data_IF_984804145458
#
_entry.id   IF_984804145458
#
_cell.length_a   1.000
_cell.length_b   1.000
_cell.length_c   1.000
_cell.angle_alpha   90.00
_cell.angle_beta   90.00
_cell.angle_gamma   90.00
#
_symmetry.space_group_name_H-M   'P 1'
#
loop_
_entity.id
_entity.type
_entity.pdbx_description
1 polymer ?
#
# COMPACT_ATOMS: atom_id res chain seq x y z
N UNK A 1 2.43 10.20 -18.35
CA UNK A 1 3.69 9.21 -18.69
C UNK A 1 4.80 9.17 -17.89
N UNK A 2 4.99 8.17 -17.16
CA UNK A 2 5.98 7.99 -16.35
C UNK A 2 6.18 6.34 -16.67
N UNK A 3 6.74 6.03 -17.22
CA UNK A 3 7.12 4.33 -17.46
C UNK A 3 7.98 4.05 -18.65
N UNK A 4 9.08 4.94 -18.16
CA UNK A 4 10.31 5.09 -19.55
C UNK A 4 11.53 5.17 -18.96
N UNK A 5 11.78 5.23 -17.43
CA UNK A 5 12.84 5.48 -16.99
C UNK A 5 13.54 4.49 -16.36
N UNK A 6 13.75 3.28 -16.47
CA UNK A 6 14.16 2.39 -15.78
C UNK A 6 14.74 0.89 -16.73
N UNK A 7 15.06 1.45 -18.12
CA UNK A 7 15.83 0.24 -19.16
C UNK A 7 16.63 0.91 -19.91
N UNK A 8 17.77 1.42 -18.71
CA UNK A 8 18.91 1.07 -19.27
C UNK A 8 19.94 -0.10 -18.72
N UNK A 9 20.85 -0.88 -19.69
CA UNK A 9 21.28 -2.29 -19.17
C UNK A 9 22.15 -1.61 -17.91
N UNK A 10 23.05 -0.65 -18.38
CA UNK A 10 23.75 -0.08 -17.45
C UNK A 10 23.48 0.34 -15.94
N UNK A 11 22.03 1.00 -15.69
CA UNK A 11 21.51 1.10 -14.96
C UNK A 11 20.83 0.35 -14.08
N UNK A 12 20.53 -0.82 -14.91
CA UNK A 12 19.97 -1.81 -14.05
C UNK A 12 21.20 -2.75 -13.18
N UNK A 13 22.59 -2.78 -13.71
CA UNK A 13 23.83 -3.60 -13.51
C UNK A 13 23.89 -3.17 -11.98
N UNK A 14 23.87 -1.41 -11.81
CA UNK A 14 24.48 -0.34 -11.04
C UNK A 14 23.14 -1.07 -9.97
N UNK A 15 21.93 -1.08 -10.32
CA UNK A 15 20.91 -0.97 -8.79
C UNK A 15 21.31 -2.52 -8.59
N UNK A 16 21.47 -3.36 -9.53
CA UNK A 16 21.75 -4.85 -9.19
C UNK A 16 23.21 -5.30 -7.84
N UNK A 17 23.73 -4.49 -8.35
CA UNK A 17 25.00 -4.47 -7.75
C UNK A 17 25.24 -3.40 -5.78
N UNK A 18 24.03 -2.57 -6.17
CA UNK A 18 22.96 -1.69 -4.70
C UNK A 18 22.27 -2.45 -3.72
N UNK A 19 21.75 -3.33 -4.65
CA UNK A 19 20.32 -3.64 -4.08
C UNK A 19 20.38 -5.50 -3.57
N UNK A 20 21.16 -5.61 -4.64
CA UNK A 20 21.60 -7.28 -4.74
C UNK A 20 20.32 -8.27 -5.02
N UNK A 21 19.46 -7.12 -5.77
CA UNK A 21 18.21 -7.46 -6.98
C UNK A 21 18.18 -7.17 -8.07
N UNK A 22 17.56 -7.81 -8.89
CA UNK A 22 17.51 -8.06 -10.56
C UNK A 22 16.22 -7.67 -10.60
N UNK A 23 15.89 -5.78 -10.63
CA UNK A 23 14.36 -5.34 -10.86
C UNK A 23 14.11 -6.33 -12.03
N UNK A 24 12.62 -7.25 -11.85
CA UNK A 24 12.16 -7.87 -13.10
C UNK A 24 10.41 -7.74 -13.06
N UNK A 25 10.16 -8.69 -13.75
CA UNK A 25 8.76 -8.10 -13.40
C UNK A 25 7.81 -9.28 -12.58
N UNK A 26 8.40 -10.22 -12.10
CA UNK A 26 7.21 -11.34 -11.61
C UNK A 26 6.37 -10.96 -10.12
N UNK A 27 7.10 -9.71 -9.94
CA UNK A 27 5.56 -8.76 -8.89
C UNK A 27 4.74 -8.53 -9.96
N UNK A 28 4.61 -8.48 -10.93
CA UNK A 28 3.31 -7.64 -11.97
C UNK A 28 2.71 -9.20 -12.37
N UNK A 29 3.07 -10.01 -11.90
CA UNK A 29 2.52 -11.34 -12.64
C UNK A 29 0.96 -11.95 -12.34
N UNK A 30 0.71 -11.67 -11.27
CA UNK A 30 -0.81 -11.41 -10.58
C UNK A 30 -1.54 -10.29 -11.30
N UNK A 31 -1.21 -8.80 -11.44
CA UNK A 31 -1.95 -8.13 -11.95
C UNK A 31 -2.31 -8.44 -13.50
N UNK A 32 -1.41 -9.07 -14.71
CA UNK A 32 -1.70 -9.74 -15.70
C UNK A 32 -3.46 -10.74 -15.49
N UNK A 33 -2.18 -11.44 -14.61
CA UNK A 33 -4.00 -12.93 -14.11
C UNK A 33 -5.18 -11.88 -13.81
N UNK A 34 -5.25 -10.79 -13.15
CA UNK A 34 -6.44 -9.85 -12.76
C UNK A 34 -6.96 -9.31 -13.72
N UNK A 35 -6.04 -8.85 -14.69
CA UNK A 35 -7.09 -8.08 -15.37
C UNK A 35 -8.04 -9.07 -16.59
N UNK A 36 -7.02 -10.38 -17.08
CA UNK A 36 -7.58 -11.72 -17.60
C UNK A 36 -8.79 -11.93 -17.17
N UNK A 37 -8.82 -12.09 -15.75
CA UNK A 37 -9.87 -12.40 -15.39
C UNK A 37 -11.40 -11.78 -14.88
N UNK A 38 -10.72 -10.19 -15.14
CA UNK A 38 -11.99 -9.10 -15.04
C UNK A 38 -12.55 -8.96 -16.79
N UNK A 39 -11.79 -8.76 -17.62
CA UNK A 39 -11.96 -9.28 -18.76
C UNK A 39 -12.96 -10.35 -19.26
N UNK A 40 -13.07 -11.61 -18.52
CA UNK A 40 -14.16 -12.20 -18.05
C UNK A 40 -15.33 -12.01 -17.52
N UNK A 41 -15.59 -11.34 -17.14
CA UNK A 41 -16.64 -10.82 -16.42
C UNK A 41 -17.52 -9.69 -17.54
N UNK A 42 -18.65 -9.65 -17.76
CA UNK A 42 -19.73 -8.98 -18.39
C UNK A 42 -19.22 -7.62 -17.80
N UNK A 43 -19.66 -6.48 -18.97
CA UNK A 43 -19.46 -4.75 -18.64
C UNK A 43 -19.59 -4.77 -17.82
N UNK A 44 -20.53 -4.69 -16.89
CA UNK A 44 -21.01 -4.55 -15.85
C UNK A 44 -21.09 -4.76 -14.40
N UNK A 45 -20.26 -5.80 -14.28
CA UNK A 45 -19.37 -6.19 -12.98
C UNK A 45 -17.85 -6.11 -12.94
N UNK A 46 -17.24 -5.61 -13.50
CA UNK A 46 -15.85 -5.07 -13.12
C UNK A 46 -15.09 -4.11 -12.40
N UNK A 47 -16.31 -2.82 -11.80
CA UNK A 47 -16.50 -1.88 -11.17
C UNK A 47 -17.05 -2.39 -9.80
N UNK A 48 -17.74 -3.05 -9.77
CA UNK A 48 -18.27 -3.74 -8.38
C UNK A 48 -17.38 -4.52 -8.21
N UNK A 49 -17.06 -5.74 -8.67
CA UNK A 49 -15.77 -6.25 -7.78
C UNK A 49 -14.33 -5.51 -7.69
N UNK A 50 -14.10 -4.50 -8.32
CA UNK A 50 -13.08 -3.30 -7.81
C UNK A 50 -12.98 -3.02 -6.72
N UNK A 51 -14.46 -2.44 -6.68
CA UNK A 51 -14.71 -1.65 -5.73
C UNK A 51 -14.73 -2.69 -4.01
N UNK A 52 -15.17 -3.47 -3.77
CA UNK A 52 -15.55 -4.38 -3.52
C UNK A 52 -14.12 -5.01 -2.99
N UNK A 53 -13.38 -4.99 -3.56
CA UNK A 53 -11.59 -5.18 -3.28
C UNK A 53 -10.44 -3.83 -2.76
N UNK A 54 -11.18 -2.95 -2.78
CA UNK A 54 -10.72 -1.60 -2.73
C UNK A 54 -11.02 -1.57 -1.05
N UNK A 55 -12.62 -1.88 -0.52
CA UNK A 55 -12.64 -1.52 0.15
C UNK A 55 -12.54 -2.93 1.29
N UNK A 56 -11.89 -3.94 0.66
CA UNK A 56 -11.54 -5.04 1.37
C UNK A 56 -10.06 -4.92 1.70
N UNK A 57 -9.05 -4.09 1.08
CA UNK A 57 -7.77 -3.89 1.22
C UNK A 57 -7.60 -3.08 2.83
N UNK A 58 -6.73 -3.22 3.83
CA UNK A 58 -6.88 -2.74 5.03
C UNK A 58 -6.23 -1.28 4.51
N UNK A 59 -6.65 0.02 4.72
CA UNK A 59 -5.90 0.86 4.55
C UNK A 59 -4.91 1.13 5.41
N UNK A 60 -4.08 2.44 4.82
CA UNK A 60 -2.58 2.80 5.07
C UNK A 60 -2.66 3.45 7.28
N UNK A 61 -3.86 4.06 7.26
CA UNK A 61 -4.64 4.67 8.25
C UNK A 61 -6.06 4.00 8.91
N UNK A 62 -6.05 3.49 10.27
CA UNK A 62 -6.93 2.90 10.69
C UNK A 62 -7.96 4.46 11.46
N UNK A 63 -9.22 4.56 11.22
CA UNK A 63 -10.06 5.24 11.95
C UNK A 63 -9.80 4.86 13.37
N UNK A 64 -9.81 5.35 14.43
CA UNK A 64 -9.75 5.17 15.67
C UNK A 64 -11.09 5.55 16.78
N UNK A 65 -11.87 4.70 16.71
CA UNK A 65 -13.04 5.38 17.57
C UNK A 65 -12.14 6.45 18.87
N UNK A 66 -13.03 7.03 19.49
CA UNK A 66 -13.34 8.56 20.36
C UNK A 66 -12.29 7.52 21.76
N UNK A 67 -12.65 6.72 22.13
CA UNK A 67 -12.22 5.70 23.38
C UNK A 67 -11.25 4.90 23.39
N UNK A 68 -10.93 4.60 21.81
CA UNK A 68 -9.67 3.80 21.48
C UNK A 68 -8.69 4.97 21.14
N UNK A 69 -8.74 6.06 20.66
CA UNK A 69 -7.72 7.43 20.48
C UNK A 69 -7.46 7.89 22.18
N UNK A 70 -8.43 7.97 22.67
CA UNK A 70 -8.49 9.17 24.24
C UNK A 70 -7.14 7.74 25.27
N UNK A 71 -7.96 6.39 25.25
CA UNK A 71 -6.95 5.27 25.78
C UNK A 71 -5.39 5.10 25.37
N UNK A 72 -5.10 5.24 24.10
CA UNK A 72 -3.90 5.13 23.21
C UNK A 72 -3.07 6.21 23.93
N UNK A 73 -3.75 7.69 23.73
CA UNK A 73 -3.58 8.58 24.19
C UNK A 73 -2.85 8.84 25.62
N UNK A 74 -4.07 8.40 26.19
CA UNK A 74 -3.46 8.36 28.12
C UNK A 74 -2.17 7.25 27.76
N UNK A 75 -2.39 5.92 27.48
CA UNK A 75 -1.11 5.42 27.67
C UNK A 75 0.39 5.98 27.14
N UNK A 76 0.07 6.47 26.07
CA UNK A 76 1.59 6.98 25.38
C UNK A 76 2.19 8.13 26.07
N UNK A 77 1.11 9.08 26.42
CA UNK A 77 1.45 10.74 26.69
C UNK A 77 0.79 10.82 28.02
N UNK A 78 -0.07 10.12 29.02
CA UNK A 78 -0.44 10.59 30.32
C UNK A 78 0.28 10.91 31.47
N UNK A 79 1.73 10.58 31.25
CA UNK A 79 2.69 11.31 31.75
C UNK A 79 3.36 12.43 31.88
N UNK A 80 2.43 13.20 30.64
CA UNK A 80 2.70 14.92 30.65
C UNK A 80 1.72 15.31 31.18
N UNK A 81 0.40 14.77 31.75
CA UNK A 81 -0.30 15.49 32.54
C UNK A 81 0.29 15.99 33.81
N UNK A 82 1.33 15.24 34.24
CA UNK A 82 1.63 15.51 35.79
C UNK A 82 2.66 16.86 36.09
N UNK A 83 2.84 17.57 35.16
CA UNK A 83 3.71 19.07 34.87
C UNK A 83 3.08 19.93 34.74
N UNK A 84 1.91 20.25 35.34
CA UNK A 84 0.94 21.52 35.49
C UNK A 84 1.45 21.90 37.23
N UNK A 85 1.70 22.86 37.19
CA UNK A 85 2.12 24.13 38.51
C UNK A 85 2.79 23.36 39.67
N UNK A 86 4.15 23.68 39.73
CA UNK A 86 4.57 24.54 40.63
C UNK A 86 5.00 25.84 41.07
#
# INVERSE_FOLDING_TARGET
>A
MSAERESSPVHQLQQYYREGVLHNCYGKWSALWDCLYLKTKPSSQPQEILEVREKAESHIWTYWTLEEAQAYWKQEFGHLNGRESK
#
